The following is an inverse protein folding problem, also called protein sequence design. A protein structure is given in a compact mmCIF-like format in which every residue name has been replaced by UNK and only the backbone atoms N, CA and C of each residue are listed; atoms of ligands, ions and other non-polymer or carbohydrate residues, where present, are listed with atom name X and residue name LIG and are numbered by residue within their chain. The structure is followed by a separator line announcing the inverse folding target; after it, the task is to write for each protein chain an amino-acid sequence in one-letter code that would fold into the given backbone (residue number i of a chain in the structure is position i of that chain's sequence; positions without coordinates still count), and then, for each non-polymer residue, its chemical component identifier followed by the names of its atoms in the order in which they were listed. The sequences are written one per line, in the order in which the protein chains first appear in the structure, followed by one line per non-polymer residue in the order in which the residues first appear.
data_IF_659432027872
#
_entry.id   IF_659432027872
#
_cell.length_a   1.000
_cell.length_b   1.000
_cell.length_c   1.000
_cell.angle_alpha   90.00
_cell.angle_beta   90.00
_cell.angle_gamma   90.00
#
_symmetry.space_group_name_H-M   'P 1'
#
loop_
_entity.id
_entity.type
_entity.pdbx_description
1 polymer ?
#
# COMPACT_ATOMS: atom_id res chain seq x y z
N UNK A 1 -30.62 14.31 -3.57
CA UNK A 1 -29.36 14.16 -2.59
C UNK A 1 -28.55 13.21 -3.24
N UNK A 2 -27.11 13.58 -3.83
CA UNK A 2 -26.02 12.83 -4.14
C UNK A 2 -26.02 11.70 -2.79
N UNK A 3 -25.16 10.52 -3.39
CA UNK A 3 -25.54 9.39 -2.92
C UNK A 3 -24.73 9.34 -1.62
N UNK A 4 -23.13 10.15 -1.56
CA UNK A 4 -22.24 10.11 -1.56
C UNK A 4 -22.13 11.65 -0.06
N UNK A 5 -23.49 12.53 -0.21
CA UNK A 5 -23.72 13.53 0.76
C UNK A 5 -24.44 12.86 1.87
N UNK A 6 -25.18 11.94 1.93
CA UNK A 6 -25.37 11.14 3.07
C UNK A 6 -24.82 10.02 3.48
N UNK A 7 -24.09 9.25 3.06
CA UNK A 7 -22.53 8.86 2.73
C UNK A 7 -21.86 9.32 4.04
N UNK A 8 -21.33 10.67 3.55
CA UNK A 8 -20.41 11.41 4.40
C UNK A 8 -21.26 12.05 5.78
N UNK A 9 -22.71 12.89 5.85
CA UNK A 9 -23.22 12.89 6.59
C UNK A 9 -23.69 11.64 7.80
N UNK A 10 -24.30 10.70 7.39
CA UNK A 10 -23.59 9.30 8.21
C UNK A 10 -22.34 9.42 9.19
N UNK A 11 -21.76 9.04 8.28
CA UNK A 11 -19.86 9.07 8.27
C UNK A 11 -19.58 9.55 9.49
N UNK A 12 -19.78 11.27 9.18
CA UNK A 12 -19.23 12.38 10.02
C UNK A 12 -19.90 12.41 11.59
N UNK A 13 -21.21 11.98 11.59
CA UNK A 13 -22.29 11.30 12.68
C UNK A 13 -21.82 10.59 13.42
N UNK A 14 -21.40 9.20 12.79
CA UNK A 14 -21.05 8.15 13.55
C UNK A 14 -19.22 8.22 14.21
N UNK A 15 -18.30 8.41 13.30
CA UNK A 15 -16.94 8.77 13.44
C UNK A 15 -16.71 9.76 14.88
N UNK A 16 -17.55 11.19 14.28
CA UNK A 16 -17.90 12.06 15.87
C UNK A 16 -18.36 11.60 17.15
N UNK A 17 -19.56 11.01 17.09
CA UNK A 17 -19.85 10.38 17.90
C UNK A 17 -19.41 9.93 18.67
N UNK A 18 -18.63 8.79 18.18
CA UNK A 18 -17.98 7.44 18.57
C UNK A 18 -16.16 7.57 19.31
N UNK A 19 -15.64 8.77 18.51
CA UNK A 19 -14.64 9.54 19.08
C UNK A 19 -14.61 10.51 20.00
N UNK A 20 -16.13 11.06 20.47
CA UNK A 20 -16.47 11.75 21.43
C UNK A 20 -16.50 10.66 22.88
N UNK A 21 -17.29 9.74 22.43
CA UNK A 21 -18.03 8.43 23.67
C UNK A 21 -16.14 8.02 23.78
N UNK A 22 -15.35 7.95 22.99
CA UNK A 22 -13.90 7.49 23.38
C UNK A 22 -13.31 8.21 24.47
N UNK A 23 -13.40 9.86 24.16
CA UNK A 23 -12.36 10.73 24.75
C UNK A 23 -13.03 10.88 26.23
N UNK A 24 -14.34 11.14 25.81
CA UNK A 24 -15.15 11.23 27.36
C UNK A 24 -15.15 10.01 28.15
N UNK A 25 -15.43 8.62 27.32
CA UNK A 25 -15.04 7.91 28.69
C UNK A 25 -13.71 7.64 28.76
N UNK A 26 -12.83 7.62 28.42
CA UNK A 26 -11.60 8.14 29.03
C UNK A 26 -10.84 8.87 30.12
N UNK A 27 -12.11 9.87 30.16
CA UNK A 27 -12.28 11.07 30.73
C UNK A 27 -11.28 12.33 30.47
N UNK A 28 -10.96 12.17 29.24
CA UNK A 28 -9.97 12.97 28.56
C UNK A 28 -11.06 14.57 28.11
N UNK A 29 -12.18 14.35 28.10
CA UNK A 29 -13.23 15.93 27.95
C UNK A 29 -14.76 16.16 28.77
N UNK A 30 -15.01 16.88 29.06
CA UNK A 30 -15.83 17.24 29.91
C UNK A 30 -17.39 16.89 28.73
N UNK A 31 -18.78 15.59 29.30
CA UNK A 31 -19.68 15.63 29.05
C UNK A 31 -20.46 17.22 28.58
N UNK A 32 -20.38 17.23 26.83
CA UNK A 32 -21.42 18.51 26.82
C UNK A 32 -21.78 17.74 24.83
N UNK A 33 -23.44 18.09 24.80
CA UNK A 33 -23.76 18.91 23.61
C UNK A 33 -22.74 19.27 22.69
N UNK A 34 -22.67 20.20 23.34
CA UNK A 34 -21.35 21.18 22.25
C UNK A 34 -20.03 20.27 21.49
N UNK A 35 -19.79 19.74 23.10
CA UNK A 35 -18.51 19.16 22.34
C UNK A 35 -18.42 18.05 21.73
N UNK A 36 -20.31 17.30 21.65
CA UNK A 36 -20.09 16.33 20.85
C UNK A 36 -20.55 17.11 18.66
N UNK A 37 -21.26 18.28 19.52
CA UNK A 37 -21.34 18.72 18.03
C UNK A 37 -19.79 19.20 17.17
N UNK A 38 -19.33 19.35 17.99
CA UNK A 38 -17.71 19.88 17.47
C UNK A 38 -17.32 19.09 16.93
N UNK A 39 -17.30 17.38 17.48
CA UNK A 39 -16.35 16.40 16.78
C UNK A 39 -17.20 15.90 15.51
N UNK A 40 -19.01 16.24 15.64
CA UNK A 40 -19.27 15.84 14.46
C UNK A 40 -18.93 16.17 13.12
N UNK A 41 -18.99 18.09 13.60
CA UNK A 41 -18.70 18.86 12.27
C UNK A 41 -16.58 18.20 11.87
N UNK A 42 -16.45 18.63 13.19
CA UNK A 42 -14.81 18.16 12.37
C UNK A 42 -14.71 16.84 12.02
N UNK A 43 -15.71 15.91 12.29
CA UNK A 43 -15.42 14.30 11.19
C UNK A 43 -16.22 14.30 10.38
N UNK A 44 -16.85 15.62 9.85
CA UNK A 44 -17.62 15.73 8.64
C UNK A 44 -16.47 15.68 7.31
N UNK A 45 -16.41 14.88 6.42
CA UNK A 45 -15.73 14.82 5.14
C UNK A 45 -16.82 16.55 4.52
N UNK A 46 -15.57 17.14 4.51
CA UNK A 46 -16.31 18.63 3.56
C UNK A 46 -15.72 18.60 2.38
N UNK A 47 -16.55 18.95 1.13
CA UNK A 47 -16.43 19.05 -0.05
C UNK A 47 -16.28 20.55 -0.61
N UNK A 48 -15.09 20.56 -1.03
CA UNK A 48 -14.64 21.68 -2.20
C UNK A 48 -14.74 21.45 -3.17
N UNK A 49 -15.37 22.19 -4.10
CA UNK A 49 -15.57 21.59 -5.57
C UNK A 49 -15.50 19.90 -6.15
N UNK A 50 -14.81 19.47 -6.30
CA UNK A 50 -15.14 17.57 -6.82
C UNK A 50 -14.03 16.86 -5.75
N UNK A 51 -13.26 17.56 -4.74
CA UNK A 51 -12.71 17.08 -3.52
C UNK A 51 -13.55 16.99 -2.46
N UNK A 52 -12.54 16.14 -1.57
CA UNK A 52 -13.43 16.04 -0.38
C UNK A 52 -12.31 15.87 0.59
N UNK A 53 -12.06 16.74 2.30
CA UNK A 53 -11.36 17.03 2.65
C UNK A 53 -11.50 16.47 4.13
N UNK A 54 -11.26 15.97 4.90
CA UNK A 54 -11.54 15.19 6.00
C UNK A 54 -10.43 15.17 7.23
N UNK A 55 -10.70 15.28 8.18
CA UNK A 55 -9.87 14.77 9.55
C UNK A 55 -9.54 12.96 9.85
N UNK A 56 -11.07 12.42 9.41
CA UNK A 56 -10.94 11.05 9.51
C UNK A 56 -11.29 10.50 8.37
N UNK A 57 -10.93 10.44 7.21
CA UNK A 57 -11.95 9.59 6.08
C UNK A 57 -13.12 10.13 5.58
N UNK A 58 -13.34 9.44 4.88
CA UNK A 58 -15.02 9.74 4.12
C UNK A 58 -14.70 9.10 2.47
N UNK A 59 -16.02 9.62 1.95
CA UNK A 59 -16.62 8.77 0.63
C UNK A 59 -16.08 9.65 -0.40
N UNK A 60 -15.71 9.60 -1.67
CA UNK A 60 -15.63 10.54 -3.02
C UNK A 60 -15.77 9.48 -3.76
N UNK A 61 -17.14 10.34 -4.31
CA UNK A 61 -17.67 9.05 -5.72
C UNK A 61 -17.72 10.10 -6.76
N UNK A 62 -17.01 11.37 -6.99
CA UNK A 62 -17.07 12.20 -8.06
C UNK A 62 -16.02 11.81 -9.96
N UNK A 63 -16.83 11.38 -10.08
CA UNK A 63 -16.04 11.07 -11.57
C UNK A 63 -15.63 12.60 -12.40
N UNK A 64 -14.77 12.18 -13.42
CA UNK A 64 -14.35 13.63 -14.21
C UNK A 64 -15.77 13.44 -15.19
N UNK A 65 -15.98 14.88 -15.41
CA UNK A 65 -17.16 15.43 -16.39
C UNK A 65 -16.78 15.22 -17.63
N UNK A 66 -15.67 15.20 -17.93
CA UNK A 66 -15.37 15.31 -19.72
C UNK A 66 -13.63 14.85 -19.22
N UNK A 67 -13.60 14.15 -20.50
CA UNK A 67 -12.57 13.63 -21.07
C UNK A 67 -11.26 14.16 -20.62
N UNK A 68 -10.29 13.55 -20.22
CA UNK A 68 -9.11 14.97 -19.63
C UNK A 68 -9.13 15.73 -18.48
N UNK A 69 -9.58 15.46 -17.88
CA UNK A 69 -10.29 15.98 -16.13
C UNK A 69 -9.55 14.84 -15.19
N UNK A 70 -9.13 15.55 -14.30
CA UNK A 70 -8.94 14.60 -13.24
C UNK A 70 -10.23 14.29 -11.87
N UNK A 71 -10.30 12.85 -11.87
CA UNK A 71 -11.42 12.72 -11.04
C UNK A 71 -11.63 13.62 -9.70
N UNK A 72 -12.32 13.64 -8.96
CA UNK A 72 -12.64 13.41 -7.71
C UNK A 72 -11.48 12.97 -6.41
N UNK A 73 -11.09 13.86 -5.92
CA UNK A 73 -9.81 13.31 -4.91
C UNK A 73 -10.01 13.12 -3.33
N UNK A 74 -9.74 12.21 -2.42
CA UNK A 74 -9.90 12.64 -1.24
C UNK A 74 -8.61 12.86 -0.10
N UNK A 75 -8.93 13.88 0.69
CA UNK A 75 -7.63 14.11 1.35
C UNK A 75 -8.08 13.75 3.00
N UNK A 76 -7.27 12.57 3.82
CA UNK A 76 -7.41 12.93 5.29
C UNK A 76 -6.40 13.02 6.22
N UNK A 77 -6.60 13.60 6.86
CA UNK A 77 -5.38 13.12 7.92
C UNK A 77 -5.26 11.53 8.90
N UNK A 78 -5.98 11.84 8.89
CA UNK A 78 -6.26 10.08 9.51
C UNK A 78 -7.36 9.41 8.73
N UNK A 79 -7.42 8.53 8.09
CA UNK A 79 -8.13 7.49 7.27
C UNK A 79 -8.66 6.77 8.01
N UNK A 80 -9.73 6.32 8.57
CA UNK A 80 -10.29 5.58 9.56
C UNK A 80 -10.64 4.48 8.27
N UNK A 81 -11.62 5.16 8.04
CA UNK A 81 -12.43 4.55 6.42
C UNK A 81 -12.17 5.21 5.57
N UNK A 82 -11.99 5.61 3.98
CA UNK A 82 -11.24 6.49 3.05
C UNK A 82 -11.94 5.16 2.02
N UNK A 83 -12.97 5.69 0.54
CA UNK A 83 -12.60 5.52 -0.49
C UNK A 83 -13.24 6.74 -1.19
N UNK A 84 -12.30 6.87 -2.67
CA UNK A 84 -12.56 7.31 -3.55
C UNK A 84 -12.63 6.91 -5.01
N UNK A 85 -13.16 7.43 -5.74
CA UNK A 85 -13.59 7.03 -7.02
C UNK A 85 -11.68 7.29 -7.47
N UNK A 86 -11.68 8.53 -7.57
CA UNK A 86 -10.42 8.88 -8.20
C UNK A 86 -8.93 8.76 -6.60
N UNK A 87 -8.48 9.73 -6.79
CA UNK A 87 -7.20 9.39 -5.76
C UNK A 87 -7.43 9.68 -3.97
N UNK A 88 -7.00 8.64 -3.69
CA UNK A 88 -7.02 8.68 -2.01
C UNK A 88 -5.64 9.13 -1.52
N UNK A 89 -5.72 10.38 -0.59
CA UNK A 89 -4.50 10.40 0.20
C UNK A 89 -4.86 11.15 1.93
N UNK A 90 -3.76 9.98 2.48
CA UNK A 90 -4.04 10.02 4.15
C UNK A 90 -2.48 10.34 4.47
N UNK A 91 -2.51 11.09 5.40
CA UNK A 91 -1.29 11.02 6.43
C UNK A 91 -1.23 9.17 6.98
N UNK A 92 -2.14 9.45 8.08
CA UNK A 92 -2.52 8.06 8.48
C UNK A 92 -4.25 7.15 7.68
N UNK A 93 -3.44 5.88 7.83
CA UNK A 93 -4.47 4.65 7.36
C UNK A 93 -4.83 3.68 8.04
N UNK A 94 -5.79 3.47 8.14
CA UNK A 94 -6.85 1.96 8.92
C UNK A 94 -7.41 1.37 7.27
N UNK A 95 -8.20 1.71 6.48
CA UNK A 95 -8.59 1.82 5.50
C UNK A 95 -8.60 2.79 4.23
N UNK A 96 -8.17 2.52 3.53
CA UNK A 96 -8.63 3.57 1.96
C UNK A 96 -8.34 2.40 0.92
N UNK A 97 -9.57 2.46 -0.20
CA UNK A 97 -9.66 2.79 -1.19
C UNK A 97 -10.11 3.58 -2.09
N UNK A 98 -8.95 3.04 -3.55
CA UNK A 98 -9.07 4.00 -4.24
C UNK A 98 -9.21 3.31 -5.88
N UNK A 99 -10.49 3.41 -6.07
CA UNK A 99 -11.37 2.19 -7.03
C UNK A 99 -10.38 3.08 -8.44
N UNK A 100 -10.13 3.73 -8.80
CA UNK A 100 -9.83 3.75 -10.42
C UNK A 100 -8.29 5.01 -10.28
N UNK A 101 -7.50 5.10 -9.01
CA UNK A 101 -6.45 5.60 -9.08
C UNK A 101 -5.88 5.08 -8.13
N UNK A 102 -5.40 6.15 -7.36
CA UNK A 102 -4.00 5.79 -6.42
C UNK A 102 -4.55 6.06 -5.07
N UNK A 103 -3.97 5.13 -4.51
CA UNK A 103 -4.11 5.32 -2.77
C UNK A 103 -2.65 5.45 -2.21
N UNK A 104 -2.79 6.46 -1.52
CA UNK A 104 -0.77 6.91 -0.93
C UNK A 104 -1.43 7.37 0.30
N UNK A 105 -0.42 7.03 1.36
CA UNK A 105 -0.34 7.26 2.95
C UNK A 105 1.15 7.39 3.01
N UNK A 106 1.39 8.17 4.14
CA UNK A 106 2.67 8.97 4.53
C UNK A 106 3.53 7.87 5.56
N UNK A 107 2.37 7.45 6.60
CA UNK A 107 2.47 7.28 7.71
C UNK A 107 1.73 6.02 7.87
N UNK A 108 1.86 4.58 7.67
CA UNK A 108 0.96 3.56 7.16
C UNK A 108 0.71 2.98 8.90
N UNK A 109 -0.43 2.67 9.45
CA UNK A 109 -0.63 1.95 10.24
C UNK A 109 -2.16 1.22 9.56
N UNK A 110 -1.97 0.67 8.27
CA UNK A 110 -2.96 0.36 7.43
C UNK A 110 -3.38 -1.23 7.43
N UNK A 111 -4.28 -1.45 8.07
CA UNK A 111 -5.44 -2.61 8.11
C UNK A 111 -5.08 -2.94 6.56
N UNK A 112 -5.72 -2.71 5.48
CA UNK A 112 -6.67 -2.46 4.31
C UNK A 112 -6.04 -1.50 3.15
N UNK A 113 -4.98 -1.59 2.00
CA UNK A 113 -4.67 -0.09 1.28
C UNK A 113 -5.07 -0.68 0.02
N UNK A 114 -5.79 -0.36 -1.07
CA UNK A 114 -6.38 -0.77 -2.40
C UNK A 114 -5.86 0.57 -3.29
N UNK A 115 -5.41 0.80 -4.46
CA UNK A 115 -5.40 1.68 -5.42
C UNK A 115 -5.37 1.08 -6.79
N UNK A 116 -6.17 1.64 -7.63
CA UNK A 116 -6.30 0.58 -8.95
C UNK A 116 -5.03 0.94 -9.54
N UNK A 117 -4.68 2.30 -9.83
CA UNK A 117 -3.52 2.72 -10.56
C UNK A 117 -1.72 2.40 -9.55
N UNK A 118 -1.98 2.76 -8.32
CA UNK A 118 -0.93 3.06 -7.57
C UNK A 118 -1.40 2.85 -6.36
N UNK A 119 0.00 1.96 -5.17
CA UNK A 119 0.10 1.94 -4.06
C UNK A 119 0.81 2.30 -3.12
N UNK A 120 0.74 3.44 -2.14
CA UNK A 120 2.25 3.88 -1.82
C UNK A 120 1.78 4.14 -0.16
N UNK A 121 2.74 3.13 0.39
CA UNK A 121 2.77 3.43 2.23
C UNK A 121 4.25 4.46 2.33
N UNK A 122 4.56 5.21 2.57
CA UNK A 122 6.07 5.43 3.08
C UNK A 122 6.84 5.13 4.03
N UNK A 123 5.94 5.23 5.50
CA UNK A 123 6.71 4.48 6.36
C UNK A 123 5.74 3.68 7.59
N UNK A 124 6.07 2.78 7.85
CA UNK A 124 4.81 2.13 8.53
C UNK A 124 4.91 0.90 8.25
N UNK A 125 3.40 0.04 8.96
CA UNK A 125 2.69 -1.19 8.95
C UNK A 125 1.81 -1.08 8.03
N UNK A 126 1.84 -2.10 7.22
CA UNK A 126 0.59 -2.43 6.53
C UNK A 126 0.33 -3.82 6.28
N UNK A 127 -0.68 -4.60 7.06
CA UNK A 127 -1.39 -5.81 7.17
C UNK A 127 -1.76 -6.15 5.74
N UNK A 128 -2.69 -5.26 4.75
CA UNK A 128 -2.94 -5.73 3.49
C UNK A 128 -2.75 -4.06 2.23
N UNK A 129 -1.86 -4.25 1.65
CA UNK A 129 -2.05 -3.47 0.39
C UNK A 129 -1.95 -4.27 -1.32
N UNK A 130 -2.99 -3.65 -2.08
CA UNK A 130 -2.87 -4.12 -3.22
C UNK A 130 -3.20 -3.01 -4.02
N UNK A 131 -2.21 -3.47 -5.52
CA UNK A 131 -2.33 -2.44 -6.08
C UNK A 131 -3.02 -3.23 -7.34
N UNK A 132 -4.31 -2.70 -8.09
CA UNK A 132 -5.02 -3.76 -9.02
C UNK A 132 -3.55 -3.57 -10.36
N UNK A 133 -3.24 -2.33 -11.39
CA UNK A 133 -2.87 -2.47 -13.14
C UNK A 133 -1.94 -1.63 -12.67
N UNK A 134 -1.09 -0.92 -11.19
CA UNK A 134 0.26 -0.19 -11.16
C UNK A 134 0.95 -1.14 -10.15
N UNK A 135 1.72 -0.16 -9.44
CA UNK A 135 2.81 -0.89 -8.52
C UNK A 135 1.96 -0.69 -7.00
N UNK A 136 2.46 -1.73 -6.11
CA UNK A 136 2.36 -1.53 -4.81
C UNK A 136 3.48 -1.80 -4.20
N UNK A 137 3.88 -0.33 -4.02
CA UNK A 137 5.25 0.20 -2.74
C UNK A 137 5.24 0.45 -1.50
N UNK A 138 5.86 0.07 -0.77
CA UNK A 138 6.34 0.47 0.52
C UNK A 138 7.70 0.79 1.09
N UNK A 139 7.67 1.92 1.43
CA UNK A 139 9.22 2.65 1.75
C UNK A 139 9.87 1.97 2.63
N UNK A 140 9.51 2.33 3.44
CA UNK A 140 10.23 2.00 4.87
C UNK A 140 9.09 1.12 5.53
N UNK A 141 9.78 0.20 6.30
CA UNK A 141 8.25 -0.73 7.16
C UNK A 141 8.26 -1.82 7.67
N UNK A 142 7.18 -2.34 7.68
CA UNK A 142 6.11 -3.86 7.88
C UNK A 142 5.50 -4.17 6.94
N UNK A 143 5.54 -5.18 6.14
CA UNK A 143 4.21 -5.65 5.47
C UNK A 143 3.60 -7.47 5.82
N UNK A 144 2.39 -7.66 5.73
CA UNK A 144 2.42 -8.59 6.05
C UNK A 144 1.85 -9.22 4.56
N UNK A 145 1.26 -8.38 3.74
CA UNK A 145 0.57 -8.62 2.41
C UNK A 145 0.76 -7.80 1.68
N UNK A 146 1.41 -8.07 0.44
CA UNK A 146 1.44 -6.88 -0.42
C UNK A 146 1.23 -7.26 -1.84
N UNK A 147 0.93 -7.39 -2.54
CA UNK A 147 0.38 -7.55 -4.30
C UNK A 147 0.13 -6.64 -4.98
N UNK A 148 0.64 -7.05 -6.28
CA UNK A 148 0.01 -5.95 -7.23
C UNK A 148 -0.45 -7.29 -8.77
N UNK A 149 -1.68 -6.98 -9.11
CA UNK A 149 -2.14 -7.54 -10.22
C UNK A 149 -1.02 -7.90 -11.57
N UNK A 150 -0.86 -7.11 -11.96
CA UNK A 150 -0.04 -6.77 -13.56
C UNK A 150 1.37 -6.22 -13.05
N UNK A 151 1.24 -5.48 -11.99
CA UNK A 151 2.48 -4.50 -12.06
C UNK A 151 3.75 -5.19 -10.69
N UNK A 152 4.61 -4.49 -10.32
CA UNK A 152 5.61 -4.32 -9.42
C UNK A 152 4.80 -4.43 -7.89
N UNK A 153 5.62 -5.30 -7.10
CA UNK A 153 5.37 -5.25 -5.59
C UNK A 153 7.10 -4.68 -4.80
N UNK A 154 7.30 -3.63 -4.64
CA UNK A 154 8.27 -2.81 -4.05
C UNK A 154 8.53 -2.64 -2.68
N UNK A 155 9.57 -3.03 -2.36
CA UNK A 155 9.70 -2.46 -0.39
C UNK A 155 11.38 -1.96 -0.70
N UNK A 156 11.52 -0.84 -0.14
CA UNK A 156 12.81 -0.13 -0.11
C UNK A 156 13.34 -0.49 0.95
N UNK A 157 13.20 -0.85 2.31
CA UNK A 157 13.41 -1.21 3.50
C UNK A 157 12.63 -1.82 4.02
N UNK A 158 12.48 -3.18 5.08
CA UNK A 158 11.58 -3.69 6.23
C UNK A 158 11.59 -4.86 5.56
N UNK A 159 10.95 -5.44 6.36
CA UNK A 159 10.10 -7.01 6.38
C UNK A 159 8.82 -7.19 6.13
N UNK A 160 8.83 -7.82 4.92
CA UNK A 160 7.83 -8.52 4.24
C UNK A 160 7.38 -10.27 4.56
N UNK A 161 5.82 -10.47 4.42
CA UNK A 161 5.76 -11.80 4.49
C UNK A 161 5.73 -12.41 3.82
N UNK A 162 5.03 -11.49 2.87
CA UNK A 162 4.49 -12.00 1.25
C UNK A 162 4.30 -10.77 0.42
N UNK A 163 4.71 -10.71 -0.61
CA UNK A 163 5.21 -10.34 -1.98
C UNK A 163 4.60 -10.55 -3.26
N UNK A 164 4.09 -10.37 -3.76
CA UNK A 164 3.10 -11.02 -5.17
C UNK A 164 3.07 -9.91 -6.32
N UNK A 165 3.68 -10.46 -7.09
CA UNK A 165 3.56 -9.23 -8.50
C UNK A 165 4.08 -10.03 -9.75
N UNK A 166 3.71 -8.85 -10.38
CA UNK A 166 4.86 -9.57 -11.88
C UNK A 166 5.97 -9.31 -11.83
N UNK A 167 6.76 -8.14 -10.74
CA UNK A 167 8.00 -8.15 -10.50
C UNK A 167 7.92 -7.82 -8.96
N UNK A 168 8.50 -8.35 -7.76
CA UNK A 168 9.02 -8.43 -6.97
C UNK A 168 10.37 -7.44 -6.48
N UNK A 169 10.25 -6.79 -5.44
CA UNK A 169 11.91 -6.05 -5.64
C UNK A 169 11.74 -5.78 -3.74
N UNK A 170 12.67 -6.15 -3.08
CA UNK A 170 13.27 -5.33 -2.16
C UNK A 170 14.45 -5.04 -1.51
N UNK A 171 14.90 -3.94 -1.57
CA UNK A 171 15.96 -3.71 -1.51
C UNK A 171 16.95 -3.55 -0.92
N UNK A 172 16.59 -3.32 0.86
CA UNK A 172 16.69 -3.63 1.89
C UNK A 172 15.97 -4.15 2.98
N UNK A 173 16.25 -5.54 3.56
CA UNK A 173 15.51 -6.18 4.59
C UNK A 173 15.45 -7.92 4.63
N UNK A 174 14.32 -8.10 5.24
CA UNK A 174 13.78 -9.57 5.06
C UNK A 174 12.53 -9.97 4.41
N UNK A 175 12.63 -11.19 3.64
CA UNK A 175 11.11 -11.39 3.31
C UNK A 175 11.00 -12.96 3.77
N UNK A 176 9.69 -13.49 3.79
CA UNK A 176 9.20 -14.76 4.06
C UNK A 176 9.08 -15.41 2.63
N UNK A 177 8.48 -14.80 1.88
CA UNK A 177 8.15 -14.98 0.40
C UNK A 177 7.78 -14.04 -1.04
N UNK A 178 9.04 -14.12 -1.77
CA UNK A 178 9.00 -13.27 -2.91
C UNK A 178 8.30 -14.27 -3.91
N UNK A 179 6.91 -13.90 -4.78
CA UNK A 179 6.82 -14.97 -5.80
C UNK A 179 6.44 -14.02 -6.94
N UNK A 180 6.92 -13.83 -7.74
CA UNK A 180 6.95 -12.88 -9.18
C UNK A 180 6.48 -13.39 -10.71
N UNK A 181 5.95 -13.25 -11.12
CA UNK A 181 5.55 -13.81 -12.54
C UNK A 181 6.42 -13.70 -13.76
N UNK A 182 7.30 -12.62 -13.41
CA UNK A 182 9.01 -12.14 -14.56
C UNK A 182 10.08 -12.10 -13.42
N UNK A 183 10.09 -11.45 -12.45
CA UNK A 183 11.18 -11.07 -11.90
C UNK A 183 11.19 -10.82 -10.01
N UNK A 184 11.97 -11.72 -9.65
CA UNK A 184 11.79 -11.23 -8.30
C UNK A 184 13.48 -10.93 -7.86
N UNK A 185 13.71 -9.80 -6.81
CA UNK A 185 14.98 -9.24 -6.78
C UNK A 185 15.04 -8.92 -5.13
N UNK A 186 15.90 -9.21 -4.89
CA UNK A 186 16.79 -9.02 -3.46
C UNK A 186 17.60 -8.29 -3.32
N UNK A 187 17.97 -6.98 -2.77
CA UNK A 187 19.27 -6.18 -2.81
C UNK A 187 20.07 -6.70 -1.95
N UNK A 188 19.81 -6.23 -0.61
CA UNK A 188 20.81 -7.11 0.51
C UNK A 188 19.95 -7.40 1.52
N UNK A 189 19.62 -8.65 2.01
CA UNK A 189 19.10 -9.07 3.29
C UNK A 189 18.84 -10.79 3.43
N UNK A 190 17.63 -11.28 3.78
CA UNK A 190 17.56 -12.26 4.07
C UNK A 190 15.86 -12.57 3.21
N UNK A 191 15.79 -13.92 2.58
CA UNK A 191 14.59 -14.09 1.64
C UNK A 191 14.71 -15.63 1.84
N UNK A 192 13.04 -16.31 2.83
CA UNK A 192 12.98 -17.52 2.95
C UNK A 192 13.12 -18.81 1.35
N UNK A 193 11.81 -17.41 0.88
CA UNK A 193 11.69 -18.26 -0.36
C UNK A 193 11.60 -17.34 -1.30
N UNK A 194 12.40 -17.47 -2.66
CA UNK A 194 12.28 -16.77 -3.67
C UNK A 194 11.68 -17.35 -4.84
N UNK A 195 10.69 -16.94 -5.28
CA UNK A 195 9.96 -18.06 -6.37
C UNK A 195 9.87 -16.88 -7.73
N UNK A 196 10.37 -16.96 -9.21
CA UNK A 196 10.24 -16.62 -10.09
C UNK A 196 9.71 -17.17 -11.43
N UNK A 197 8.48 -17.01 -12.40
CA UNK A 197 8.82 -17.34 -13.54
C UNK A 197 10.28 -17.61 -14.52
N UNK A 198 10.63 -16.46 -14.63
CA UNK A 198 12.02 -15.60 -15.35
C UNK A 198 12.98 -16.02 -14.35
N UNK A 199 13.01 -14.86 -13.73
CA UNK A 199 14.41 -14.26 -13.38
C UNK A 199 14.36 -14.23 -11.60
N UNK A 200 15.12 -14.76 -11.02
CA UNK A 200 15.23 -14.74 -9.67
C UNK A 200 16.66 -14.01 -9.17
N UNK A 201 16.95 -12.83 -8.76
CA UNK A 201 18.10 -12.32 -8.42
C UNK A 201 18.46 -11.93 -7.06
N UNK A 202 19.21 -12.23 -6.31
CA UNK A 202 19.75 -11.68 -5.00
C UNK A 202 21.41 -10.86 -5.35
N UNK A 203 21.47 -9.65 -4.96
CA UNK A 203 22.61 -9.42 -5.21
C UNK A 203 23.32 -9.64 -4.15
N UNK A 204 22.66 -9.55 -2.87
CA UNK A 204 23.55 -9.41 -1.02
C UNK A 204 22.80 -10.09 -0.62
N UNK A 205 23.18 -11.39 0.45
CA UNK A 205 22.45 -11.75 1.98
C UNK A 205 22.30 -13.22 1.41
N UNK A 206 20.71 -13.99 2.41
CA UNK A 206 20.96 -15.34 2.82
C UNK A 206 19.35 -15.38 1.90
N UNK A 207 19.41 -16.58 1.35
CA UNK A 207 18.17 -17.02 0.59
C UNK A 207 18.16 -18.65 1.63
N UNK A 208 16.87 -18.88 1.70
CA UNK A 208 16.88 -20.23 1.74
C UNK A 208 16.73 -21.39 0.70
N UNK A 209 15.48 -20.63 0.03
CA UNK A 209 14.80 -21.14 -1.86
C UNK A 209 14.74 -20.23 -2.59
N UNK A 210 15.75 -20.07 -3.65
CA UNK A 210 15.71 -19.66 -4.41
C UNK A 210 15.69 -20.25 -5.82
N UNK A 211 14.52 -19.86 -6.68
CA UNK A 211 14.01 -21.08 -7.88
C UNK A 211 13.53 -19.56 -8.68
N UNK A 212 14.01 -20.36 -9.76
CA UNK A 212 13.32 -19.37 -11.04
C UNK A 212 13.40 -20.25 -12.84
N UNK A 213 12.71 -20.23 -13.53
CA UNK A 213 12.85 -21.62 -14.54
C UNK A 213 14.20 -21.03 -15.72
N UNK A 214 14.50 -19.66 -15.74
CA UNK A 214 15.26 -19.04 -16.71
C UNK A 214 16.89 -18.92 -16.14
N UNK A 215 16.40 -17.63 -15.05
CA UNK A 215 18.31 -17.64 -14.09
C UNK A 215 17.95 -17.37 -12.89
N UNK A 216 18.87 -18.23 -11.86
CA UNK A 216 18.93 -17.47 -10.50
C UNK A 216 20.52 -16.94 -10.21
N UNK A 217 20.35 -15.59 -10.00
CA UNK A 217 21.69 -15.08 -9.98
C UNK A 217 21.05 -14.43 -8.20
N UNK A 218 23.13 -15.15 -7.81
CA UNK A 218 23.98 -14.32 -6.48
C UNK A 218 25.03 -13.87 -6.60
N UNK A 219 24.91 -12.69 -6.17
CA UNK A 219 26.02 -11.68 -6.20
C UNK A 219 27.00 -12.57 -5.21
N UNK A 220 26.35 -11.82 -4.17
CA UNK A 220 27.36 -12.44 -2.53
C UNK A 220 26.59 -12.70 -1.87
N UNK A 221 26.63 -14.19 -0.92
CA UNK A 221 25.60 -14.54 0.21
C UNK A 221 25.88 -15.93 -0.03
N UNK A 222 24.56 -16.68 0.38
CA UNK A 222 24.76 -18.09 0.96
C UNK A 222 23.15 -17.97 0.12
N UNK A 223 22.73 -19.02 -0.62
CA UNK A 223 21.44 -19.70 -0.65
C UNK A 223 21.65 -21.35 0.00
N UNK A 224 20.69 -21.52 0.62
CA UNK A 224 20.77 -23.09 0.69
C UNK A 224 20.39 -24.17 -0.33
N UNK A 225 19.30 -23.61 -1.16
CA UNK A 225 18.35 -24.11 -2.18
C UNK A 225 18.53 -23.08 -3.22
N UNK A 226 19.14 -23.52 -4.39
CA UNK A 226 19.09 -22.46 -5.52
C UNK A 226 18.97 -23.35 -7.09
N UNK A 227 18.47 -23.29 -8.16
CA UNK A 227 18.23 -24.22 -9.30
C UNK A 227 18.46 -23.01 -10.57
N UNK A 228 19.18 -23.35 -11.71
CA UNK A 228 19.40 -22.66 -12.60
C UNK A 228 20.79 -21.51 -12.51
N UNK A 229 21.44 -21.97 -11.49
CA UNK A 229 22.68 -21.02 -10.75
C UNK A 229 23.65 -19.90 -11.57
N UNK A 230 23.48 -19.36 -10.81
CA UNK A 230 24.35 -17.97 -11.54
C UNK A 230 25.42 -17.02 -10.49
N UNK A 231 26.79 -17.46 -10.88
CA UNK A 231 27.22 -16.70 -9.65
C UNK A 231 28.25 -15.79 -9.91
N UNK A 232 28.35 -14.41 -9.36
CA UNK A 232 29.43 -13.49 -9.78
C UNK A 232 28.69 -12.55 -10.51
N UNK A 233 29.30 -10.93 -11.04
CA UNK A 233 28.95 -9.95 -11.37
C UNK A 233 29.04 -10.02 -12.67
N UNK A 234 29.35 -11.59 -13.29
CA UNK A 234 29.01 -11.62 -15.28
C UNK A 234 27.46 -12.09 -15.45
N UNK A 235 26.29 -11.73 -15.27
CA UNK A 235 25.29 -12.46 -15.32
C UNK A 235 24.40 -11.10 -16.46
N UNK A 236 24.95 -9.91 -16.38
CA UNK A 236 23.68 -9.08 -16.93
C UNK A 236 24.32 -8.20 -18.32
N UNK A 237 25.58 -9.07 -18.90
CA UNK A 237 25.83 -8.59 -20.29
C UNK A 237 25.50 -8.97 -21.56
N UNK A 238 24.80 -10.05 -21.52
CA UNK A 238 24.70 -10.84 -22.56
C UNK A 238 23.90 -12.22 -22.76
N UNK A 239 22.42 -11.36 -22.75
CA UNK A 239 21.71 -12.18 -23.69
C UNK A 239 20.21 -12.07 -24.71
N UNK A 240 21.11 -10.37 -25.18
CA UNK A 240 20.10 -9.88 -26.59
C UNK A 240 20.70 -10.72 -27.68
N UNK A 241 21.57 -11.45 -28.05
CA UNK A 241 21.50 -12.36 -29.12
C UNK A 241 21.43 -13.98 -28.95
N UNK A 242 20.97 -14.46 -29.20
CA UNK A 242 20.19 -15.61 -30.35
C UNK A 242 18.87 -15.55 -30.57
#
# INVERSE_FOLDING_TARGET
MRMDHLLNAVYGVVVGISLYLLLTGANIIEESVLTAGIFVVAAYPWRIGKNVYSLFGGFNFEEAEEQGKEDGKIWSLISVIQYSKGNAFSVVNFVQVSAEGQAMTIIAVSLYQYGADFTLSWVGISLYQMSGDGEAALGIGLSFWQQSQDSDATMVAGISIFQIGKETSLFFGASALQKAAEKAMLGVGLVLFQISDKDSIIYGGLSLVQLSETNSFLGFGIPVFQNNRNFGFKAIANRDKV
#
